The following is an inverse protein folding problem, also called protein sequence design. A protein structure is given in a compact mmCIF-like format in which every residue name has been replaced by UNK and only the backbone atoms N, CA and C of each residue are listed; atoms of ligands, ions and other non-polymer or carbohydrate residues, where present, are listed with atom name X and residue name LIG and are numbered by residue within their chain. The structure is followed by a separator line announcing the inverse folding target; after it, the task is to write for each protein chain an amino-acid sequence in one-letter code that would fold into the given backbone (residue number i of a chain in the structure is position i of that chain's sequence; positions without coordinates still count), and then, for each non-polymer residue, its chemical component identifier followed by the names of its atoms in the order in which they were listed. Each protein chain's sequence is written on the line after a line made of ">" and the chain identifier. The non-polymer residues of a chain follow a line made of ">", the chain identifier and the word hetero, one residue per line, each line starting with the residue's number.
data_IF_730566892731
#
_entry.id   IF_730566892731
#
_cell.length_a   1.000
_cell.length_b   1.000
_cell.length_c   1.000
_cell.angle_alpha   90.00
_cell.angle_beta   90.00
_cell.angle_gamma   90.00
#
_symmetry.space_group_name_H-M   'P 1'
#
loop_
_entity.id
_entity.type
_entity.pdbx_description
1 polymer ?
#
# COMPACT_ATOMS: atom_id res chain seq x y z
N UNK A 1 21.03 41.57 54.81
CA UNK A 1 22.01 43.22 54.86
C UNK A 1 22.00 43.63 56.32
N UNK A 2 20.57 43.72 57.08
CA UNK A 2 20.90 43.95 58.63
C UNK A 2 21.82 43.60 59.34
N UNK A 3 21.49 42.28 58.90
CA UNK A 3 22.64 41.10 59.76
C UNK A 3 24.31 41.09 59.51
N UNK A 4 24.42 41.33 58.37
CA UNK A 4 25.55 41.75 57.89
C UNK A 4 26.06 43.08 58.51
N UNK A 5 25.00 44.01 58.53
CA UNK A 5 25.78 45.55 58.84
C UNK A 5 25.62 45.49 60.44
N UNK A 6 25.41 44.42 61.39
CA UNK A 6 25.25 44.56 62.85
C UNK A 6 26.53 43.53 63.03
N UNK A 7 26.56 42.73 62.24
CA UNK A 7 28.19 41.90 62.34
C UNK A 7 29.44 42.63 62.17
N UNK A 8 29.13 43.67 61.26
CA UNK A 8 30.47 44.15 61.02
C UNK A 8 30.96 45.58 61.52
N UNK A 9 29.49 46.18 62.23
CA UNK A 9 29.45 46.79 63.73
C UNK A 9 30.56 46.22 64.95
N UNK A 10 29.94 44.78 65.26
CA UNK A 10 30.70 44.04 66.60
C UNK A 10 31.73 43.78 66.27
N UNK A 11 32.51 43.99 64.85
CA UNK A 11 33.99 43.55 64.72
C UNK A 11 34.34 44.84 65.03
N UNK A 12 33.96 45.90 64.28
CA UNK A 12 34.78 47.23 64.65
C UNK A 12 34.75 48.02 65.51
N UNK A 13 34.09 47.49 67.21
CA UNK A 13 33.58 47.99 68.09
C UNK A 13 35.14 48.33 68.69
N UNK A 14 36.34 47.43 68.71
CA UNK A 14 37.41 47.46 70.07
C UNK A 14 38.42 49.15 68.42
N UNK A 15 37.98 48.96 67.48
CA UNK A 15 38.72 50.26 67.12
C UNK A 15 38.42 51.68 66.99
N UNK A 16 37.30 52.06 67.68
CA UNK A 16 36.76 52.83 67.95
C UNK A 16 36.93 53.78 69.37
N UNK A 17 37.80 54.51 70.12
CA UNK A 17 37.94 55.06 71.21
C UNK A 17 36.52 55.93 71.99
N UNK A 18 35.99 54.97 72.72
CA UNK A 18 34.86 55.23 72.90
C UNK A 18 34.93 56.08 74.42
N UNK A 19 34.77 57.22 74.35
CA UNK A 19 34.46 58.27 75.65
C UNK A 19 33.78 57.17 76.53
N UNK A 20 34.52 57.43 77.92
CA UNK A 20 33.69 56.46 79.23
C UNK A 20 32.34 57.71 79.20
N UNK A 21 31.34 57.68 78.40
CA UNK A 21 29.98 57.64 78.83
C UNK A 21 30.18 56.07 79.79
N UNK A 22 29.29 56.75 80.56
CA UNK A 22 28.17 55.62 81.24
C UNK A 22 26.99 54.98 80.38
N UNK A 23 27.31 54.23 79.13
CA UNK A 23 26.51 53.80 78.92
C UNK A 23 25.78 52.70 79.79
N UNK A 24 24.51 53.24 79.92
CA UNK A 24 24.07 52.29 81.16
C UNK A 24 24.02 50.64 80.40
N UNK A 25 24.75 49.86 81.39
CA UNK A 25 25.38 48.45 80.98
C UNK A 25 23.74 47.74 81.07
N UNK A 26 22.57 48.30 81.21
CA UNK A 26 21.36 47.25 81.82
C UNK A 26 20.68 46.74 80.45
N UNK A 27 21.45 46.75 79.36
CA UNK A 27 20.88 46.14 78.26
C UNK A 27 21.57 44.76 77.92
N UNK A 28 23.15 44.74 78.55
CA UNK A 28 23.92 43.50 78.29
C UNK A 28 23.72 42.71 79.88
N UNK A 29 23.22 43.30 80.88
CA UNK A 29 23.03 42.53 81.86
C UNK A 29 21.16 42.04 81.88
N UNK A 30 20.59 42.26 80.80
CA UNK A 30 19.64 41.51 80.44
C UNK A 30 19.80 40.00 80.18
N UNK A 31 20.89 39.36 81.26
CA UNK A 31 20.63 37.95 81.46
C UNK A 31 19.36 37.46 81.05
N UNK A 32 18.99 36.89 79.79
CA UNK A 32 18.48 36.43 79.07
C UNK A 32 17.90 35.51 80.04
N UNK A 33 16.77 35.26 80.86
CA UNK A 33 16.86 34.28 82.05
C UNK A 33 16.83 33.22 81.11
N UNK A 34 17.20 32.10 81.72
CA UNK A 34 17.50 30.73 81.15
C UNK A 34 16.13 30.17 80.81
N UNK A 35 15.03 30.10 81.22
CA UNK A 35 13.93 29.67 80.44
C UNK A 35 13.34 30.22 79.75
N UNK A 36 13.81 31.54 79.10
CA UNK A 36 13.08 32.23 77.72
C UNK A 36 14.74 31.75 76.63
N UNK A 37 15.74 31.34 76.94
CA UNK A 37 16.54 31.29 75.95
C UNK A 37 16.42 29.64 75.65
N UNK A 38 16.02 28.82 76.42
CA UNK A 38 15.82 27.27 76.62
C UNK A 38 14.34 27.38 75.04
N UNK A 39 13.30 28.34 75.70
CA UNK A 39 12.24 28.77 74.78
C UNK A 39 12.65 29.14 73.33
N UNK A 40 13.43 30.17 73.35
CA UNK A 40 13.91 30.84 71.71
C UNK A 40 14.60 29.52 71.15
N UNK A 41 15.77 28.68 71.38
CA UNK A 41 15.84 27.81 71.08
C UNK A 41 15.04 26.43 70.39
N UNK A 42 14.24 26.57 71.56
CA UNK A 42 13.16 25.38 71.05
C UNK A 42 12.23 25.89 69.70
N UNK A 43 12.57 26.75 69.74
CA UNK A 43 11.27 27.68 69.00
C UNK A 43 11.96 27.72 67.71
N UNK A 44 13.36 27.68 67.55
CA UNK A 44 14.25 27.84 66.23
C UNK A 44 14.63 26.13 65.80
N UNK A 45 14.65 25.73 66.73
CA UNK A 45 14.38 23.72 66.02
C UNK A 45 13.69 23.47 65.70
N UNK A 46 12.21 23.62 66.65
CA UNK A 46 10.91 23.33 65.77
C UNK A 46 11.15 24.34 63.96
N UNK A 47 11.18 25.46 64.00
CA UNK A 47 11.31 26.00 62.93
C UNK A 47 11.99 25.30 61.93
N UNK A 48 13.44 25.04 62.52
CA UNK A 48 14.12 24.74 61.23
C UNK A 48 13.81 22.94 60.75
N UNK A 49 12.87 22.16 62.05
CA UNK A 49 12.67 20.97 61.43
C UNK A 49 11.46 21.28 60.43
N UNK A 50 10.37 22.29 60.92
CA UNK A 50 9.14 22.50 59.81
C UNK A 50 9.89 23.45 58.56
N UNK A 51 10.55 23.86 58.08
CA UNK A 51 11.73 23.62 57.05
C UNK A 51 12.59 22.79 56.21
N UNK A 52 12.77 21.92 57.18
CA UNK A 52 13.23 20.45 56.51
C UNK A 52 12.26 19.64 55.90
N UNK A 53 11.30 19.55 56.88
CA UNK A 53 10.17 18.59 55.99
C UNK A 53 9.27 19.57 55.32
N UNK A 54 9.22 20.83 54.78
CA UNK A 54 8.40 21.71 53.97
C UNK A 54 9.72 21.27 52.38
N UNK A 55 11.02 21.35 52.80
CA UNK A 55 11.92 21.06 51.65
C UNK A 55 12.07 19.80 51.58
N UNK A 56 11.60 18.85 51.78
CA UNK A 56 11.46 17.13 51.35
C UNK A 56 9.81 16.97 51.13
N UNK A 57 9.14 17.55 51.25
CA UNK A 57 7.69 17.35 50.87
C UNK A 57 7.86 18.05 49.30
N UNK A 58 8.83 19.53 49.24
CA UNK A 58 8.44 19.90 47.95
C UNK A 58 9.39 19.45 46.85
N UNK A 59 10.84 18.13 47.32
CA UNK A 59 11.46 17.69 46.76
C UNK A 59 10.58 16.17 46.20
N UNK A 60 9.92 15.88 47.02
CA UNK A 60 8.99 14.73 46.63
C UNK A 60 7.68 14.85 45.76
N UNK A 61 7.35 16.29 45.72
CA UNK A 61 6.41 16.52 44.95
C UNK A 61 7.27 17.28 42.96
N UNK A 62 8.77 17.40 43.53
CA UNK A 62 9.28 17.82 42.10
C UNK A 62 9.53 16.38 41.46
N UNK A 63 9.78 15.04 42.41
CA UNK A 63 10.35 13.60 42.34
C UNK A 63 9.07 13.21 41.49
N UNK A 64 8.04 13.43 41.73
CA UNK A 64 6.55 12.83 41.98
C UNK A 64 5.89 13.51 40.14
N UNK A 65 6.49 15.07 40.42
CA UNK A 65 6.56 15.30 38.76
C UNK A 65 7.06 15.29 37.39
N UNK A 66 7.96 14.82 38.01
CA UNK A 66 9.40 14.46 37.21
C UNK A 66 8.75 12.76 36.59
N UNK A 67 8.36 12.30 37.21
CA UNK A 67 7.89 11.14 37.02
C UNK A 67 6.88 11.06 36.59
N UNK A 68 5.66 11.41 36.55
CA UNK A 68 4.51 11.70 36.10
C UNK A 68 5.04 11.98 34.25
N UNK A 69 5.77 13.31 34.50
CA UNK A 69 6.18 13.65 32.70
C UNK A 69 7.01 12.68 32.09
N UNK A 70 7.92 11.85 32.57
CA UNK A 70 8.32 10.61 32.10
C UNK A 70 7.31 9.95 31.67
N UNK A 71 6.50 9.42 32.57
CA UNK A 71 5.31 8.67 32.05
C UNK A 71 4.41 8.99 30.70
N UNK A 72 4.33 10.12 30.82
CA UNK A 72 3.29 10.52 29.80
C UNK A 72 4.16 11.08 28.54
N UNK A 73 5.39 10.95 28.87
CA UNK A 73 6.53 10.94 27.39
C UNK A 73 6.56 9.17 26.87
N UNK A 74 6.66 8.32 28.10
CA UNK A 74 6.76 7.14 27.39
C UNK A 74 5.24 6.73 26.64
N UNK A 75 4.26 7.45 27.23
CA UNK A 75 3.14 6.99 26.91
C UNK A 75 3.35 7.72 25.20
N UNK A 76 3.38 8.69 25.51
CA UNK A 76 3.41 9.84 24.03
C UNK A 76 3.86 8.68 22.80
N UNK A 77 5.08 8.44 23.78
CA UNK A 77 6.04 7.39 22.50
C UNK A 77 5.43 6.21 22.06
N UNK A 78 5.00 5.65 22.92
CA UNK A 78 4.51 4.52 22.69
C UNK A 78 3.18 4.37 21.60
N UNK A 79 2.25 5.60 21.59
CA UNK A 79 1.10 5.89 20.82
C UNK A 79 2.17 6.22 19.52
N UNK A 80 2.92 6.90 19.40
CA UNK A 80 3.71 7.12 18.25
C UNK A 80 3.96 6.09 17.47
N UNK A 81 4.68 5.15 17.88
CA UNK A 81 4.97 4.26 17.37
C UNK A 81 3.81 2.78 17.23
N UNK A 82 3.10 2.59 17.42
CA UNK A 82 1.51 1.88 17.12
C UNK A 82 1.31 2.86 15.68
N UNK A 83 1.00 3.95 15.96
CA UNK A 83 0.28 4.86 14.70
C UNK A 83 1.48 5.17 13.80
N UNK A 84 2.33 4.46 13.61
CA UNK A 84 3.47 4.69 12.54
C UNK A 84 3.83 3.02 12.37
N UNK A 85 3.56 2.01 13.41
CA UNK A 85 2.78 0.72 13.24
C UNK A 85 1.90 0.56 12.06
N UNK A 86 0.99 0.95 12.12
CA UNK A 86 -0.60 0.94 11.83
C UNK A 86 -0.35 1.65 10.09
N UNK A 87 0.28 3.04 10.09
CA UNK A 87 0.52 3.40 8.87
C UNK A 87 1.54 2.18 7.84
N UNK A 88 2.50 1.51 8.70
CA UNK A 88 3.01 0.97 7.88
C UNK A 88 2.22 -0.07 7.28
N UNK A 89 1.34 -0.83 8.29
CA UNK A 89 0.33 -1.71 7.89
C UNK A 89 -0.64 -1.42 6.68
N UNK A 90 -0.97 -0.19 7.29
CA UNK A 90 -1.83 0.27 6.06
C UNK A 90 -1.18 0.02 4.41
N UNK A 91 -0.09 0.95 4.23
CA UNK A 91 0.59 1.10 3.60
C UNK A 91 1.03 -0.74 2.93
N UNK A 92 1.16 -1.75 3.64
CA UNK A 92 1.52 -2.49 3.14
C UNK A 92 0.25 -3.41 2.63
N UNK A 93 -1.00 -3.37 3.71
CA UNK A 93 -2.43 -3.83 3.42
C UNK A 93 -2.63 -3.26 1.02
N UNK A 94 -2.21 -1.80 1.72
CA UNK A 94 -2.40 -1.04 0.05
C UNK A 94 -1.80 -1.52 -1.20
N UNK A 95 -0.60 -1.96 -0.99
CA UNK A 95 0.24 -2.42 -1.92
C UNK A 95 0.03 -3.97 -2.01
N UNK A 96 -0.44 -5.03 -1.50
CA UNK A 96 -0.84 -5.83 -1.77
C UNK A 96 -2.25 -5.79 -2.01
N UNK A 97 -3.20 -5.37 -2.18
CA UNK A 97 -4.03 -4.68 -2.92
C UNK A 97 -4.17 -4.29 -4.14
N UNK A 98 -2.55 -3.67 -4.79
CA UNK A 98 -2.17 -2.96 -5.94
C UNK A 98 -1.82 -4.15 -6.55
N UNK A 99 -0.95 -5.14 -6.00
CA UNK A 99 -0.49 -6.39 -6.69
C UNK A 99 -1.78 -7.59 -7.23
N UNK A 100 -2.39 -7.62 -6.59
CA UNK A 100 -3.45 -8.54 -6.81
C UNK A 100 -4.65 -7.82 -8.36
N UNK A 101 -4.67 -6.30 -8.03
CA UNK A 101 -5.47 -5.75 -9.57
C UNK A 101 -4.25 -6.68 -9.89
N UNK A 102 -3.14 -5.88 -10.51
CA UNK A 102 -2.86 -5.86 -11.53
C UNK A 102 -2.51 -7.53 -12.05
N UNK A 103 -2.67 -8.53 -11.10
CA UNK A 103 -2.87 -10.07 -11.22
C UNK A 103 -3.99 -10.10 -11.84
N UNK A 104 -5.03 -9.78 -11.38
CA UNK A 104 -6.52 -9.97 -11.96
C UNK A 104 -6.42 -9.34 -13.55
N UNK A 105 -6.11 -8.14 -13.94
CA UNK A 105 -5.65 -7.30 -15.27
C UNK A 105 -4.95 -8.56 -15.79
N UNK A 106 -3.85 -8.79 -15.80
CA UNK A 106 -2.76 -10.05 -16.30
C UNK A 106 -3.86 -11.05 -17.12
N UNK A 107 -4.57 -11.58 -15.83
CA UNK A 107 -5.28 -12.60 -16.18
C UNK A 107 -6.40 -12.51 -17.26
N UNK A 108 -7.13 -11.34 -17.09
CA UNK A 108 -7.84 -10.94 -17.81
C UNK A 108 -7.48 -10.40 -19.25
N UNK A 109 -6.64 -9.87 -19.13
CA UNK A 109 -5.66 -9.67 -20.52
C UNK A 109 -5.33 -10.85 -21.50
N UNK A 110 -4.64 -12.12 -20.72
CA UNK A 110 -4.74 -13.16 -21.21
C UNK A 110 -5.85 -14.18 -21.43
N UNK A 111 -6.97 -14.19 -20.84
CA UNK A 111 -7.92 -14.43 -21.22
C UNK A 111 -8.70 -14.02 -22.61
N UNK A 112 -8.51 -12.76 -22.71
CA UNK A 112 -9.18 -12.31 -23.95
C UNK A 112 -8.41 -12.38 -25.13
N UNK A 113 -6.61 -12.53 -24.85
CA UNK A 113 -5.78 -13.06 -25.98
C UNK A 113 -6.20 -14.76 -26.62
N UNK A 114 -6.87 -15.21 -25.30
CA UNK A 114 -7.10 -16.82 -25.88
C UNK A 114 -8.47 -16.92 -26.31
N UNK A 115 -9.42 -16.10 -25.78
CA UNK A 115 -10.36 -15.95 -26.89
C UNK A 115 -10.34 -15.49 -28.29
N UNK A 116 -9.51 -14.70 -28.24
CA UNK A 116 -9.67 -13.90 -29.67
C UNK A 116 -8.77 -14.76 -30.45
N UNK A 117 -7.39 -15.39 -30.49
CA UNK A 117 -6.67 -16.85 -30.72
C UNK A 117 -7.80 -17.75 -31.14
N UNK A 118 -9.00 -18.11 -30.51
CA UNK A 118 -9.47 -19.45 -30.36
C UNK A 118 -10.88 -18.51 -31.73
N UNK A 119 -11.46 -17.71 -31.26
CA UNK A 119 -12.00 -16.90 -32.54
C UNK A 119 -11.42 -16.95 -33.58
N UNK A 120 -10.01 -16.73 -33.74
CA UNK A 120 -8.80 -16.43 -35.18
C UNK A 120 -8.88 -17.91 -35.96
N UNK A 121 -8.82 -19.17 -34.86
CA UNK A 121 -8.80 -20.28 -35.53
C UNK A 121 -9.63 -20.86 -36.18
N UNK A 122 -11.47 -20.35 -35.36
CA UNK A 122 -12.66 -20.98 -35.70
C UNK A 122 -12.95 -20.06 -37.01
N UNK A 123 -12.62 -19.28 -37.37
CA UNK A 123 -12.61 -18.19 -38.69
C UNK A 123 -12.03 -18.93 -39.85
N UNK A 124 -10.23 -19.37 -39.56
CA UNK A 124 -9.63 -20.12 -40.45
C UNK A 124 -10.14 -21.52 -40.47
N UNK A 125 -10.72 -22.07 -40.06
CA UNK A 125 -11.40 -23.25 -39.97
C UNK A 125 -12.53 -23.25 -40.97
N UNK A 126 -13.35 -22.24 -40.70
CA UNK A 126 -14.58 -21.87 -41.70
C UNK A 126 -14.04 -21.94 -43.25
N UNK A 127 -13.33 -20.95 -42.89
CA UNK A 127 -12.70 -20.42 -44.29
C UNK A 127 -12.20 -21.56 -45.03
N UNK A 128 -11.25 -22.64 -44.54
CA UNK A 128 -10.45 -23.95 -45.09
C UNK A 128 -11.81 -24.72 -45.46
N UNK A 129 -13.24 -24.97 -45.24
CA UNK A 129 -13.96 -25.89 -45.20
C UNK A 129 -14.60 -25.17 -46.11
N UNK A 130 -14.83 -23.83 -46.67
CA UNK A 130 -15.55 -23.15 -47.48
C UNK A 130 -14.69 -23.34 -49.01
N UNK A 131 -13.32 -23.40 -48.69
CA UNK A 131 -12.43 -23.51 -50.11
C UNK A 131 -12.69 -25.13 -50.52
N UNK A 132 -12.98 -25.62 -49.29
CA UNK A 132 -12.97 -27.42 -49.91
C UNK A 132 -14.49 -27.55 -50.25
N UNK A 133 -14.84 -26.99 -49.76
CA UNK A 133 -16.33 -26.88 -50.44
C UNK A 133 -16.35 -26.43 -52.08
N UNK A 134 -16.06 -25.42 -52.40
CA UNK A 134 -15.71 -24.69 -53.92
C UNK A 134 -14.99 -25.56 -54.34
N UNK A 135 -14.19 -25.78 -54.26
CA UNK A 135 -13.10 -27.42 -54.62
C UNK A 135 -14.03 -28.26 -55.07
N UNK A 136 -14.94 -28.82 -54.57
CA UNK A 136 -15.78 -30.13 -54.76
C UNK A 136 -16.76 -29.67 -55.54
N UNK A 137 -17.76 -28.45 -55.36
CA UNK A 137 -18.37 -28.32 -56.33
C UNK A 137 -17.98 -27.75 -57.75
N UNK A 138 -16.80 -27.37 -57.82
CA UNK A 138 -15.87 -26.86 -59.14
C UNK A 138 -15.54 -28.73 -59.98
N UNK A 139 -15.05 -29.43 -59.05
CA UNK A 139 -14.90 -30.96 -59.29
C UNK A 139 -15.71 -31.38 -60.00
N UNK A 140 -17.17 -31.57 -59.41
CA UNK A 140 -18.44 -31.94 -59.55
C UNK A 140 -18.95 -31.37 -61.01
N UNK A 141 -18.77 -29.98 -61.38
CA UNK A 141 -18.67 -29.42 -62.35
C UNK A 141 -18.02 -29.84 -63.43
N UNK A 142 -16.47 -29.53 -63.60
CA UNK A 142 -15.91 -30.75 -64.36
C UNK A 142 -16.33 -31.66 -64.87
N UNK A 143 -16.39 -32.68 -64.04
CA UNK A 143 -16.77 -33.68 -63.76
C UNK A 143 -18.51 -33.75 -65.19
N UNK A 144 -19.27 -33.18 -64.75
CA UNK A 144 -20.63 -33.32 -65.18
C UNK A 144 -20.49 -32.48 -66.95
N UNK A 145 -19.70 -31.59 -66.82
CA UNK A 145 -19.38 -31.09 -68.51
C UNK A 145 -18.73 -32.06 -68.78
N UNK A 146 -17.68 -33.16 -68.74
CA UNK A 146 -17.10 -34.41 -69.33
C UNK A 146 -17.74 -35.03 -69.61
N UNK A 147 -18.95 -35.41 -68.65
CA UNK A 147 -19.87 -36.62 -68.85
C UNK A 147 -20.70 -36.26 -70.38
N UNK A 148 -21.44 -34.63 -70.44
CA UNK A 148 -22.07 -34.04 -71.31
C UNK A 148 -21.37 -34.39 -72.39
N UNK A 149 -19.95 -34.44 -72.74
CA UNK A 149 -19.03 -33.95 -73.89
C UNK A 149 -18.98 -35.47 -74.48
N UNK A 150 -18.60 -36.46 -73.33
CA UNK A 150 -19.08 -37.88 -73.86
C UNK A 150 -20.13 -38.30 -74.73
N UNK A 151 -21.47 -38.22 -74.05
CA UNK A 151 -22.45 -38.27 -74.32
C UNK A 151 -22.93 -37.75 -75.66
N UNK A 152 -22.07 -36.32 -75.76
CA UNK A 152 -22.15 -35.89 -77.31
C UNK A 152 -22.03 -36.43 -78.57
N UNK A 153 -20.71 -36.69 -78.41
CA UNK A 153 -19.72 -37.74 -78.82
C UNK A 153 -20.28 -38.55 -78.93
N UNK A 154 -20.55 -39.84 -78.70
CA UNK A 154 -21.47 -40.98 -78.48
C UNK A 154 -22.72 -40.56 -79.88
N UNK A 155 -23.39 -39.42 -79.10
CA UNK A 155 -24.64 -39.28 -80.22
C UNK A 155 -24.12 -39.10 -81.28
N UNK A 156 -22.89 -37.74 -81.65
CA UNK A 156 -22.52 -38.17 -83.08
C UNK A 156 -22.06 -39.64 -83.86
N UNK A 157 -21.08 -40.11 -83.23
CA UNK A 157 -21.05 -41.98 -83.90
C UNK A 157 -21.88 -42.20 -83.73
N UNK A 158 -23.13 -42.42 -82.98
CA UNK A 158 -24.68 -42.74 -83.53
C UNK A 158 -25.11 -42.66 -84.76
N UNK A 159 -24.95 -41.14 -84.74
CA UNK A 159 -26.24 -40.69 -85.92
C UNK A 159 -24.89 -40.91 -87.75
N UNK A 160 -23.64 -40.12 -87.09
CA UNK A 160 -22.17 -41.24 -88.73
C UNK A 160 -22.72 -42.43 -89.28
N UNK A 161 -23.03 -43.31 -87.93
CA UNK A 161 -23.36 -44.68 -88.12
C UNK A 161 -24.49 -44.67 -88.85
N UNK A 162 -25.74 -44.43 -88.58
CA UNK A 162 -26.88 -44.39 -88.97
C UNK A 162 -27.16 -43.89 -90.18
N UNK A 163 -26.50 -42.80 -90.49
CA UNK A 163 -26.11 -42.08 -91.85
C UNK A 163 -25.25 -43.09 -92.90
N UNK A 164 -24.29 -43.81 -91.94
CA UNK A 164 -23.30 -44.35 -93.41
C UNK A 164 -24.47 -45.83 -93.36
N UNK A 165 -25.58 -46.41 -92.77
CA UNK A 165 -26.35 -47.36 -92.89
C UNK A 165 -27.65 -47.21 -93.90
N UNK A 166 -28.24 -46.00 -93.76
CA UNK A 166 -28.53 -45.16 -94.85
C UNK A 166 -28.22 -45.25 -96.34
N UNK A 167 -26.97 -44.76 -96.17
CA UNK A 167 -26.47 -44.56 -97.52
C UNK A 167 -25.78 -46.40 -98.45
N UNK A 168 -25.51 -46.93 -97.35
CA UNK A 168 -25.66 -48.81 -97.93
C UNK A 168 -27.03 -49.50 -98.15
N UNK A 169 -28.14 -49.34 -97.98
CA UNK A 169 -29.61 -49.06 -97.99
C UNK A 169 -30.35 -48.28 -99.46
N UNK A 170 -29.64 -47.12 -99.52
CA UNK A 170 -29.64 -46.95 -100.85
C UNK A 170 -28.74 -47.44 -102.15
N UNK A 171 -27.63 -47.38 -101.95
CA UNK A 171 -27.13 -48.50 -102.49
C UNK A 171 -27.79 -49.54 -103.27
N UNK A 172 -27.72 -50.21 -102.32
CA UNK A 172 -28.47 -51.60 -102.36
C UNK A 172 -29.95 -51.63 -103.33
N UNK A 173 -30.93 -50.41 -102.67
CA UNK A 173 -31.94 -50.22 -103.34
C UNK A 173 -31.78 -49.65 -104.88
N UNK A 174 -30.50 -48.82 -105.20
CA UNK A 174 -30.13 -48.63 -106.54
C UNK A 174 -30.17 -49.82 -107.24
N UNK A 175 -29.00 -50.65 -106.78
CA UNK A 175 -28.24 -51.83 -107.58
C UNK A 175 -29.84 -52.78 -107.87
N UNK A 176 -30.59 -52.89 -107.25
CA UNK A 176 -32.15 -54.07 -107.12
C UNK A 176 -33.14 -53.30 -108.37
N UNK A 177 -33.06 -52.13 -108.87
CA UNK A 177 -33.79 -51.59 -109.89
C UNK A 177 -33.43 -52.09 -111.22
N UNK A 178 -31.55 -51.32 -110.97
CA UNK A 178 -31.01 -51.72 -112.50
C UNK A 178 -30.83 -53.51 -112.84
N UNK A 179 -31.32 -54.24 -112.01
CA UNK A 179 -31.84 -55.49 -112.35
C UNK A 179 -33.33 -56.12 -112.66
#
# INVERSE_FOLDING_TARGET
>A
MLLLLLLILLILQPLLPLPPVPLPLPLLTVSLPLPLLLLLLLVLLLLLLLLLLLLLLLLLLLLLLLLLLLLLLLLLLLLLLILLLLLLLLLLLQLLLLLLLLLLLLLLLLLLLLLLLLLLLLLLLILLQLLLLLQLMLLLLLLLLLLLLLILLLLLLLLLLLLLLMLLLLLLLDSAIFT
#
